data_IF_411297463957
#
_entry.id   IF_411297463957
#
_cell.length_a   1.000
_cell.length_b   1.000
_cell.length_c   1.000
_cell.angle_alpha   90.00
_cell.angle_beta   90.00
_cell.angle_gamma   90.00
#
_symmetry.space_group_name_H-M   'P 1'
#
loop_
_entity.id
_entity.type
_entity.pdbx_description
1 polymer ?
#
# COMPACT_ATOMS: atom_id res chain seq x y z
N UNK A 1 -9.47 -19.46 13.78
CA UNK A 1 -9.90 -17.57 13.06
C UNK A 1 -11.40 -17.73 12.35
N UNK A 2 -12.34 -16.76 12.98
CA UNK A 2 -14.00 -16.84 12.24
C UNK A 2 -13.05 -16.70 11.16
N UNK A 3 -13.18 -16.98 9.69
CA UNK A 3 -13.17 -16.57 8.36
C UNK A 3 -14.05 -15.43 8.28
N UNK A 4 -15.39 -15.44 9.05
CA UNK A 4 -16.57 -14.41 8.20
C UNK A 4 -15.83 -13.19 8.85
N UNK A 5 -15.14 -12.79 9.53
CA UNK A 5 -14.47 -11.20 9.60
C UNK A 5 -13.77 -10.93 8.93
N UNK A 6 -13.63 -11.34 7.59
CA UNK A 6 -12.17 -10.62 6.76
C UNK A 6 -13.37 -11.00 5.51
N UNK A 7 -14.26 -11.28 5.21
CA UNK A 7 -15.13 -11.76 4.12
C UNK A 7 -15.94 -10.24 3.68
N UNK A 8 -16.19 -9.58 4.38
CA UNK A 8 -16.68 -8.34 3.98
C UNK A 8 -15.25 -7.08 3.35
N UNK A 9 -14.69 -7.13 4.37
CA UNK A 9 -13.81 -6.33 4.04
C UNK A 9 -12.76 -6.69 2.83
N UNK A 10 -12.70 -8.05 2.07
CA UNK A 10 -12.19 -8.72 1.39
C UNK A 10 -13.02 -8.06 -0.04
N UNK A 11 -14.78 -8.40 0.20
CA UNK A 11 -15.30 -7.82 -0.77
C UNK A 11 -15.32 -6.42 -0.90
N UNK A 12 -15.16 -5.29 0.18
CA UNK A 12 -15.06 -4.09 -0.60
C UNK A 12 -13.70 -4.04 -1.04
N UNK A 13 -12.59 -4.55 -1.14
CA UNK A 13 -10.98 -4.71 -1.60
C UNK A 13 -11.84 -5.28 -3.06
N UNK A 14 -12.28 -6.26 -3.41
CA UNK A 14 -13.20 -6.18 -4.75
C UNK A 14 -14.01 -5.40 -5.74
N UNK A 15 -14.89 -5.20 -4.62
CA UNK A 15 -15.64 -3.62 -5.81
C UNK A 15 -15.15 -2.54 -5.94
N UNK A 16 -13.97 -2.26 -5.05
CA UNK A 16 -13.04 -1.00 -4.89
C UNK A 16 -12.27 -1.23 -6.69
N UNK A 17 -11.80 -2.90 -6.67
CA UNK A 17 -10.54 -2.86 -7.71
C UNK A 17 -11.63 -3.08 -9.04
N UNK A 18 -12.83 -3.57 -9.24
CA UNK A 18 -13.55 -3.74 -10.45
C UNK A 18 -14.32 -2.03 -10.97
N UNK A 19 -14.68 -1.08 -9.70
CA UNK A 19 -14.88 0.31 -9.82
C UNK A 19 -13.65 0.98 -10.58
N UNK A 20 -12.91 0.59 -9.92
CA UNK A 20 -11.45 1.50 -10.11
C UNK A 20 -11.22 1.20 -11.87
N UNK A 21 -11.09 -0.13 -12.09
CA UNK A 21 -10.67 -0.74 -13.03
C UNK A 21 -12.07 -0.26 -14.60
N UNK A 22 -13.34 -0.41 -14.21
CA UNK A 22 -14.56 0.23 -15.01
C UNK A 22 -14.11 1.35 -15.03
N UNK A 23 -13.37 2.67 -14.16
CA UNK A 23 -13.53 4.31 -14.40
C UNK A 23 -12.18 4.46 -14.76
N UNK A 24 -11.53 3.67 -14.68
CA UNK A 24 -9.76 3.66 -15.61
C UNK A 24 -10.05 3.39 -17.27
N UNK A 25 -10.86 2.28 -17.40
CA UNK A 25 -11.52 2.17 -19.10
C UNK A 25 -12.46 3.29 -19.93
N UNK A 26 -13.30 3.90 -18.75
CA UNK A 26 -14.06 5.15 -19.17
C UNK A 26 -12.87 5.83 -19.20
N UNK A 27 -11.97 6.69 -18.57
CA UNK A 27 -11.29 7.83 -18.51
C UNK A 27 -10.53 7.45 -19.80
N UNK A 28 -10.14 6.38 -20.14
CA UNK A 28 -8.76 6.08 -21.24
C UNK A 28 -9.85 6.39 -22.85
N UNK A 29 -10.92 5.86 -22.49
CA UNK A 29 -11.73 5.46 -23.65
C UNK A 29 -12.82 6.92 -23.69
N UNK A 30 -12.90 7.55 -23.43
CA UNK A 30 -13.53 8.42 -23.34
C UNK A 30 -13.14 10.26 -22.97
N UNK A 31 -11.94 10.34 -22.41
CA UNK A 31 -11.38 11.69 -21.68
C UNK A 31 -9.93 11.49 -22.33
N UNK A 32 -9.22 11.01 -22.38
CA UNK A 32 -7.72 10.79 -22.98
C UNK A 32 -7.72 10.71 -24.57
N UNK A 33 -7.73 12.25 -25.04
CA UNK A 33 -8.08 12.07 -26.87
C UNK A 33 -6.24 11.71 -27.02
N UNK A 34 -5.06 12.14 -26.26
CA UNK A 34 -4.10 11.43 -26.89
C UNK A 34 -4.07 10.03 -26.77
N UNK A 35 -4.60 9.24 -25.81
CA UNK A 35 -4.44 7.85 -25.99
C UNK A 35 -5.37 7.27 -26.86
N UNK A 36 -6.04 7.52 -27.66
CA UNK A 36 -7.06 7.45 -29.05
C UNK A 36 -6.13 7.93 -30.65
N UNK A 37 -5.69 8.79 -30.20
CA UNK A 37 -5.01 9.45 -31.41
C UNK A 37 -3.98 9.13 -31.43
N UNK A 38 -3.01 8.45 -30.81
CA UNK A 38 -1.68 7.77 -30.69
C UNK A 38 -1.93 6.25 -31.44
N UNK A 39 -3.37 5.50 -31.80
CA UNK A 39 -3.01 4.74 -31.87
C UNK A 39 -4.30 3.92 -32.46
N UNK A 40 -4.25 3.83 -34.65
CA UNK A 40 -4.87 4.08 -35.77
C UNK A 40 -5.54 2.55 -35.84
N UNK A 41 -5.21 1.69 -35.06
CA UNK A 41 -5.44 0.58 -35.03
C UNK A 41 -6.53 -0.15 -34.18
N UNK A 42 -7.95 -0.72 -34.08
CA UNK A 42 -8.50 -1.39 -33.18
C UNK A 42 -8.08 -2.77 -32.16
N UNK A 43 -7.04 -3.16 -32.60
CA UNK A 43 -6.45 -4.42 -32.13
C UNK A 43 -5.36 -4.00 -30.93
N UNK A 44 -4.78 -2.91 -31.46
CA UNK A 44 -3.38 -2.40 -30.69
C UNK A 44 -3.96 -1.69 -29.32
N UNK A 45 -5.50 -0.82 -29.95
CA UNK A 45 -6.26 0.00 -28.17
C UNK A 45 -6.50 -0.90 -27.32
N UNK A 46 -7.06 -2.13 -27.52
CA UNK A 46 -7.34 -2.96 -26.80
C UNK A 46 -6.34 -3.88 -25.95
N UNK A 47 -5.66 -3.88 -26.69
CA UNK A 47 -4.21 -4.63 -25.73
C UNK A 47 -2.84 -3.29 -24.97
N UNK A 48 -3.76 -2.37 -25.01
CA UNK A 48 -3.04 -1.19 -24.25
C UNK A 48 -4.40 -0.51 -23.04
N UNK A 49 -5.54 -0.53 -23.64
CA UNK A 49 -6.43 -0.61 -22.22
C UNK A 49 -6.06 -1.84 -21.85
N UNK A 50 -5.58 -3.27 -21.85
CA UNK A 50 -5.34 -4.20 -20.53
C UNK A 50 -4.49 -3.80 -20.22
N UNK A 51 -2.99 -3.30 -20.79
CA UNK A 51 -2.23 -2.94 -20.05
C UNK A 51 -2.10 -1.94 -18.98
N UNK A 52 -3.03 -1.37 -19.25
CA UNK A 52 -3.35 0.02 -18.52
C UNK A 52 -3.58 -0.38 -17.28
N UNK A 53 -4.90 -1.18 -17.74
CA UNK A 53 -5.74 -1.62 -16.06
C UNK A 53 -5.01 -2.35 -15.64
N UNK A 54 -3.90 -3.35 -16.26
CA UNK A 54 -3.27 -4.03 -15.65
C UNK A 54 -2.28 -3.50 -14.47
N UNK A 55 -1.65 -2.46 -15.30
CA UNK A 55 -0.93 -1.59 -13.98
C UNK A 55 -1.25 -0.48 -13.33
N UNK A 56 -2.37 0.02 -14.06
CA UNK A 56 -3.12 0.31 -12.66
C UNK A 56 -3.91 -0.24 -11.36
N UNK A 57 -4.25 -1.68 -11.80
CA UNK A 57 -4.56 -2.54 -10.40
C UNK A 57 -2.85 -3.02 -10.06
N UNK A 58 -2.02 -2.94 -10.40
CA UNK A 58 -1.00 -3.09 -9.59
C UNK A 58 -0.42 -2.45 -8.61
N UNK A 59 -0.53 -1.03 -9.48
CA UNK A 59 -0.62 0.59 -8.50
C UNK A 59 -1.55 0.69 -7.24
N UNK A 60 -2.50 -0.59 -7.33
CA UNK A 60 -3.85 -0.29 -6.37
C UNK A 60 -3.51 -1.15 -5.35
N UNK A 61 -2.45 -2.09 -5.43
CA UNK A 61 -2.66 -3.21 -4.25
C UNK A 61 -2.22 -2.17 -3.17
N UNK A 62 -1.18 -1.29 -2.87
CA UNK A 62 -1.10 -0.68 -1.51
C UNK A 62 -2.19 -0.28 -1.14
N UNK A 63 -2.58 0.62 -1.53
CA UNK A 63 -3.84 1.15 -1.20
C UNK A 63 -5.35 0.02 -0.94
N UNK A 64 -5.22 -1.07 -1.63
CA UNK A 64 -6.25 -2.44 -1.51
C UNK A 64 -5.81 -2.98 0.01
N UNK A 65 -4.38 -3.19 0.21
CA UNK A 65 -3.72 -3.14 1.71
C UNK A 65 -4.34 -2.30 2.83
N UNK A 66 -4.47 -1.31 2.54
CA UNK A 66 -4.74 -0.24 3.33
C UNK A 66 -6.40 0.00 3.72
N UNK A 67 -7.09 -0.41 2.54
CA UNK A 67 -8.32 -0.48 2.55
C UNK A 67 -9.07 -2.12 3.09
N UNK A 68 -7.76 -3.14 3.25
CA UNK A 68 -8.86 -4.60 3.17
C UNK A 68 -8.65 -3.72 5.27
N UNK A 69 -7.28 -3.22 5.41
CA UNK A 69 -6.95 -3.30 7.19
C UNK A 69 -8.31 -2.08 7.90
N UNK A 70 -8.45 -1.02 7.27
CA UNK A 70 -8.98 -0.11 7.86
C UNK A 70 -10.38 -0.36 7.64
N UNK A 71 -11.44 -1.13 6.89
CA UNK A 71 -12.47 -1.94 6.62
C UNK A 71 -12.59 -2.95 7.78
N UNK A 72 -11.79 -3.91 7.84
CA UNK A 72 -11.45 -4.98 8.93
C UNK A 72 -11.97 -4.20 10.10
N UNK A 73 -11.23 -3.19 9.99
CA UNK A 73 -11.16 -2.44 12.06
C UNK A 73 -12.21 -2.06 11.93
N UNK A 74 -12.82 -0.91 10.97
CA UNK A 74 -14.27 -0.37 11.29
C UNK A 74 -15.64 -1.39 11.09
N UNK A 75 -15.23 -2.62 10.51
CA UNK A 75 -16.34 -3.42 10.52
C UNK A 75 -16.52 -4.23 12.13
N UNK A 76 -14.94 -4.54 12.28
CA UNK A 76 -15.18 -4.96 13.59
C UNK A 76 -15.72 -4.66 14.79
N UNK A 77 -15.01 -3.02 14.83
CA UNK A 77 -15.64 -2.14 15.41
C UNK A 77 -17.43 -1.82 15.40
N UNK A 78 -18.05 -1.93 14.62
CA UNK A 78 -19.65 -1.57 14.61
C UNK A 78 -20.42 -3.03 14.47
N UNK A 79 -19.16 -4.22 15.03
CA UNK A 79 -19.95 -5.34 14.77
C UNK A 79 -20.95 -5.88 13.61
N UNK A 80 -20.42 -5.40 12.21
CA UNK A 80 -20.85 -5.95 11.25
C UNK A 80 -19.77 -7.17 10.66
N UNK A 81 -20.29 -8.06 10.94
CA UNK A 81 -19.34 -9.37 10.17
C UNK A 81 -20.80 -10.40 9.05
N UNK A 82 -22.08 -10.08 9.08
CA UNK A 82 -22.76 -11.27 8.18
C UNK A 82 -22.82 -10.89 6.48
N UNK A 83 -22.77 -11.80 6.39
CA UNK A 83 -22.75 -11.87 4.45
C UNK A 83 -24.41 -12.07 4.64
N UNK A 84 -24.80 -10.84 4.40
CA UNK A 84 -26.24 -11.14 3.88
C UNK A 84 -26.54 -9.97 2.38
N UNK A 85 -27.74 -10.15 1.80
CA UNK A 85 -27.45 -9.11 0.51
C UNK A 85 -27.59 -8.03 0.59
N UNK A 86 -28.08 -7.37 1.88
CA UNK A 86 -28.42 -6.18 2.46
C UNK A 86 -27.20 -5.35 2.28
N UNK A 87 -26.26 -6.02 3.39
CA UNK A 87 -24.56 -5.75 3.83
C UNK A 87 -23.59 -5.97 2.28
N UNK A 88 -23.91 -6.78 1.23
CA UNK A 88 -23.19 -6.78 0.35
C UNK A 88 -23.67 -5.65 -0.62
N UNK A 89 -25.02 -5.12 -0.73
CA UNK A 89 -25.10 -3.89 -1.29
C UNK A 89 -24.56 -2.24 -0.50
N UNK A 90 -24.85 -2.67 0.73
CA UNK A 90 -24.05 -1.33 1.39
C UNK A 90 -22.39 -1.21 1.13
N UNK A 91 -21.80 -2.39 1.40
CA UNK A 91 -20.51 -2.43 0.77
C UNK A 91 -20.20 -1.91 -0.15
N UNK A 92 -21.02 -2.62 -1.44
CA UNK A 92 -21.01 -1.65 -2.53
C UNK A 92 -21.12 -0.33 -3.11
N UNK A 93 -22.29 0.18 -1.82
CA UNK A 93 -22.10 1.76 -2.08
C UNK A 93 -21.23 2.30 -1.48
N UNK A 94 -20.80 1.61 -0.14
CA UNK A 94 -19.27 2.65 -0.05
C UNK A 94 -18.31 2.52 -0.51
N UNK A 95 -17.91 1.29 -1.41
CA UNK A 95 -16.85 1.19 -2.42
C UNK A 95 -17.08 2.21 -3.53
N UNK A 96 -18.52 2.54 -4.10
CA UNK A 96 -19.01 3.69 -5.22
C UNK A 96 -17.82 4.88 -4.17
N UNK A 97 -18.64 5.30 -2.54
CA UNK A 97 -17.92 6.37 -2.30
C UNK A 97 -16.66 6.77 -2.02
N UNK A 98 -16.07 5.66 -1.75
CA UNK A 98 -14.67 5.64 -1.51
C UNK A 98 -13.94 5.93 -2.87
N UNK A 99 -14.28 5.16 -3.99
CA UNK A 99 -13.97 4.92 -5.61
C UNK A 99 -13.80 6.55 -5.63
N UNK A 100 -15.12 7.03 -5.66
CA UNK A 100 -15.56 8.51 -6.52
C UNK A 100 -14.59 9.78 -4.72
N UNK A 101 -14.30 9.59 -4.33
CA UNK A 101 -13.64 10.27 -3.31
C UNK A 101 -12.25 10.35 -3.39
N UNK A 102 -11.50 9.10 -3.92
CA UNK A 102 -10.34 9.17 -4.09
C UNK A 102 -10.07 9.42 -5.46
N UNK A 103 -10.84 9.76 -6.68
CA UNK A 103 -10.58 10.08 -7.64
C UNK A 103 -11.05 11.84 -7.79
N UNK A 104 -11.89 12.44 -6.96
CA UNK A 104 -12.29 13.72 -6.84
C UNK A 104 -10.47 14.14 -5.84
N UNK A 105 -10.31 13.44 -4.89
CA UNK A 105 -8.50 13.95 -4.18
C UNK A 105 -8.03 14.01 -4.85
N UNK A 106 -7.63 12.79 -5.94
CA UNK A 106 -6.43 12.86 -6.79
C UNK A 106 -6.62 13.65 -7.98
N UNK A 107 -7.22 14.29 -8.17
CA UNK A 107 -7.77 15.11 -9.48
C UNK A 107 -7.32 16.49 -8.98
N UNK A 108 -8.07 16.97 -7.63
CA UNK A 108 -7.93 18.03 -6.85
C UNK A 108 -6.28 17.87 -6.36
N UNK A 109 -5.70 17.01 -6.27
CA UNK A 109 -4.07 16.94 -5.51
C UNK A 109 -3.26 17.21 -6.82
N UNK A 110 -3.21 16.61 -7.92
CA UNK A 110 -2.58 16.90 -9.18
C UNK A 110 -2.84 17.86 -10.11
N UNK A 111 -3.81 18.63 -9.48
CA UNK A 111 -4.17 19.75 -10.80
C UNK A 111 -3.89 21.22 -9.75
N UNK A 112 -4.04 21.15 -8.33
CA UNK A 112 -3.74 22.29 -7.56
C UNK A 112 -2.48 22.24 -6.34
N UNK A 113 -1.93 21.50 -6.06
CA UNK A 113 -1.26 20.42 -5.09
C UNK A 113 0.19 20.57 -5.53
N UNK A 114 0.14 19.48 -6.20
CA UNK A 114 1.36 18.99 -6.90
C UNK A 114 2.41 19.97 -7.45
N UNK A 115 2.05 21.06 -7.83
CA UNK A 115 3.31 22.25 -8.70
C UNK A 115 3.87 23.04 -7.28
N UNK A 116 2.44 23.32 -6.74
CA UNK A 116 3.21 24.00 -4.87
C UNK A 116 3.75 23.29 -4.54
N UNK A 117 3.92 21.85 -3.99
CA UNK A 117 4.48 21.01 -3.41
C UNK A 117 5.90 21.23 -3.69
N UNK A 118 6.26 20.73 -5.59
CA UNK A 118 7.32 20.69 -6.23
C UNK A 118 8.05 21.99 -5.81
N UNK A 119 7.56 23.11 -6.22
CA UNK A 119 7.82 24.53 -6.22
C UNK A 119 8.56 24.71 -4.68
N UNK A 120 8.22 24.36 -3.74
CA UNK A 120 8.53 23.99 -2.28
C UNK A 120 9.79 23.15 -1.67
N UNK A 121 9.66 22.12 -2.90
CA UNK A 121 10.75 21.18 -2.89
C UNK A 121 12.25 21.94 -3.47
N UNK A 122 12.15 22.41 -4.68
CA UNK A 122 13.20 23.08 -5.29
C UNK A 122 13.12 24.33 -4.44
N UNK A 123 12.93 25.05 -3.61
CA UNK A 123 13.48 25.84 -2.68
C UNK A 123 14.47 25.35 -1.29
N UNK A 124 14.23 24.00 -1.21
CA UNK A 124 14.54 22.97 -0.43
C UNK A 124 16.16 22.92 -1.18
N UNK A 125 16.88 23.38 -2.17
CA UNK A 125 17.67 22.62 -3.22
C UNK A 125 17.36 21.32 -3.07
N UNK A 126 16.44 20.55 -3.17
CA UNK A 126 16.34 19.47 -3.72
C UNK A 126 16.08 19.52 -5.35
N UNK A 127 17.45 19.31 -5.95
CA UNK A 127 17.82 18.94 -7.45
C UNK A 127 16.59 18.25 -8.03
N UNK A 128 15.86 18.20 -9.31
CA UNK A 128 14.68 17.44 -10.05
C UNK A 128 15.66 16.27 -10.33
N UNK A 129 17.28 16.22 -10.30
CA UNK A 129 17.85 15.77 -11.05
C UNK A 129 18.92 14.46 -10.06
N UNK A 130 18.14 14.24 -9.06
CA UNK A 130 18.68 13.84 -7.93
C UNK A 130 17.66 12.48 -7.80
N UNK A 131 17.63 11.13 -8.11
CA UNK A 131 16.87 10.22 -7.67
C UNK A 131 16.44 10.34 -6.31
N UNK A 132 17.52 10.58 -5.49
CA UNK A 132 17.03 10.92 -4.10
C UNK A 132 15.46 11.64 -3.53
N UNK A 133 15.89 13.06 -4.28
CA UNK A 133 14.74 14.10 -4.08
C UNK A 133 13.80 13.32 -4.61
N UNK A 134 13.30 12.45 -5.69
CA UNK A 134 11.97 12.17 -6.27
C UNK A 134 11.82 10.82 -5.51
N UNK A 135 12.43 10.06 -4.44
CA UNK A 135 11.87 9.47 -3.63
C UNK A 135 11.40 9.93 -2.64
N UNK A 136 11.60 10.86 -1.99
CA UNK A 136 11.11 10.90 -0.33
C UNK A 136 9.73 12.36 -1.51
N UNK A 137 9.63 12.61 -2.24
CA UNK A 137 8.72 12.96 -2.79
C UNK A 137 7.74 12.19 -3.10
N UNK A 138 8.00 11.11 -3.71
CA UNK A 138 6.91 9.68 -4.14
C UNK A 138 6.48 9.06 -2.95
N UNK A 139 7.70 9.55 -1.45
CA UNK A 139 7.02 8.81 -0.27
C UNK A 139 5.94 9.38 0.24
N UNK A 140 6.32 11.10 0.34
CA UNK A 140 5.52 11.79 1.05
C UNK A 140 3.79 11.97 0.24
N UNK A 141 3.74 11.71 -0.88
CA UNK A 141 2.77 11.04 -1.79
C UNK A 141 2.05 10.30 -1.39
N UNK A 142 2.49 8.85 -1.35
CA UNK A 142 1.84 7.85 -0.95
C UNK A 142 1.54 8.09 0.49
N UNK A 143 2.28 9.00 1.38
CA UNK A 143 1.51 8.51 2.40
C UNK A 143 0.63 9.65 2.85
N UNK A 144 0.51 10.94 1.78
CA UNK A 144 -0.88 11.45 1.88
C UNK A 144 -1.89 10.88 1.46
N UNK A 145 -1.92 10.01 0.45
CA UNK A 145 -2.67 8.81 -0.69
C UNK A 145 -3.60 8.41 0.61
N UNK A 146 -2.28 7.51 1.53
CA UNK A 146 -2.70 6.31 2.21
C UNK A 146 -3.78 7.04 3.18
N UNK A 147 -3.48 8.31 4.24
CA UNK A 147 -3.80 8.79 4.80
C UNK A 147 -5.23 9.43 4.75
N UNK A 148 -5.93 9.21 2.77
CA UNK A 148 -6.35 9.85 2.81
C UNK A 148 -7.41 9.10 2.78
N UNK A 149 -7.01 7.67 2.04
CA UNK A 149 -8.13 6.46 2.27
C UNK A 149 -8.17 5.78 3.09
N UNK A 150 -7.39 6.06 4.29
CA UNK A 150 -7.96 5.35 5.71
C UNK A 150 -9.13 6.54 6.41
N UNK A 151 -8.71 7.70 5.99
CA UNK A 151 -9.77 8.60 6.80
C UNK A 151 -11.30 8.27 5.54
N UNK A 152 -11.36 8.10 4.33
CA UNK A 152 -12.19 7.78 3.31
C UNK A 152 -13.11 6.44 4.06
N UNK A 153 -12.31 5.62 3.82
CA UNK A 153 -12.79 4.09 4.28
C UNK A 153 -13.50 4.20 5.51
N UNK A 154 -12.93 4.76 6.59
CA UNK A 154 -13.07 4.54 8.09
C UNK A 154 -14.55 5.52 8.43
N UNK A 155 -15.10 6.74 7.55
CA UNK A 155 -15.93 7.90 7.02
C UNK A 155 -17.17 6.91 6.30
N UNK A 156 -16.78 6.76 5.89
CA UNK A 156 -18.25 6.00 4.62
C UNK A 156 -18.14 5.00 5.80
N UNK A 157 -17.77 4.02 6.01
CA UNK A 157 -18.63 2.79 7.17
C UNK A 157 -19.07 3.43 8.23
N UNK A 158 -18.63 4.53 8.47
CA UNK A 158 -19.36 5.09 9.72
C UNK A 158 -20.38 5.44 9.61
N UNK A 159 -20.59 5.92 8.21
CA UNK A 159 -22.28 6.72 7.91
C UNK A 159 -23.06 5.77 7.45
N UNK A 160 -22.52 5.16 6.78
CA UNK A 160 -23.33 3.60 6.34
C UNK A 160 -23.55 2.37 7.32
N UNK A 161 -23.21 2.58 8.82
CA UNK A 161 -23.01 1.79 9.57
C UNK A 161 -24.40 0.99 10.41
N UNK A 162 -25.38 1.97 10.09
CA UNK A 162 -26.75 2.18 10.52
C UNK A 162 -27.70 1.16 9.51
N UNK A 163 -27.23 0.76 8.00
CA UNK A 163 -27.90 0.25 6.90
C UNK A 163 -27.58 -0.90 7.16
N UNK A 164 -26.59 -1.41 7.88
CA UNK A 164 -25.88 -2.78 7.69
C UNK A 164 -26.63 -3.51 9.02
N UNK A 165 -26.81 -4.81 9.24
CA UNK A 165 -27.25 -5.76 9.69
C UNK A 165 -26.12 -6.12 10.56
N UNK A 166 -26.21 -5.79 12.05
CA UNK A 166 -24.79 -5.85 13.12
C UNK A 166 -25.24 -7.90 13.47
N UNK A 167 -23.91 -7.88 13.92
CA UNK A 167 -24.08 -9.12 14.78
C UNK A 167 -22.83 -9.32 15.81
N UNK A 168 -23.41 -9.37 17.51
CA UNK A 168 -22.16 -9.53 18.21
C UNK A 168 -21.02 -10.40 17.69
N UNK A 169 -19.87 -9.58 17.99
CA UNK A 169 -18.69 -10.86 17.67
C UNK A 169 -18.11 -11.10 18.60
N UNK A 170 -18.17 -12.01 19.23
CA UNK A 170 -17.68 -12.16 20.14
C UNK A 170 -15.71 -12.67 19.85
N UNK A 171 -14.72 -12.37 20.18
CA UNK A 171 -13.54 -12.96 19.96
C UNK A 171 -12.77 -13.23 21.16
N UNK A 172 -12.21 -14.57 20.98
CA UNK A 172 -11.42 -15.53 22.02
C UNK A 172 -10.05 -15.06 21.91
N UNK A 173 -9.16 -14.79 23.00
CA UNK A 173 -8.30 -14.58 23.22
C UNK A 173 -7.42 -14.41 22.28
N UNK A 174 -6.95 -15.91 21.81
CA UNK A 174 -6.24 -16.64 21.11
C UNK A 174 -6.58 -15.67 19.48
N UNK A 175 -8.18 -15.36 18.91
CA UNK A 175 -8.15 -15.37 17.80
C UNK A 175 -7.77 -13.27 17.67
N UNK A 176 -8.54 -13.11 18.85
CA UNK A 176 -7.99 -11.48 18.87
C UNK A 176 -6.45 -11.29 18.43
N UNK A 177 -5.70 -12.01 19.35
CA UNK A 177 -4.24 -12.11 18.95
C UNK A 177 -3.80 -12.21 17.18
N UNK A 178 -4.35 -13.44 16.82
CA UNK A 178 -4.24 -13.22 15.06
C UNK A 178 -4.70 -12.55 14.42
N UNK A 179 -5.38 -11.68 14.78
CA UNK A 179 -6.52 -10.75 14.08
C UNK A 179 -5.63 -9.46 14.42
N UNK A 180 -4.71 -8.96 14.98
CA UNK A 180 -3.16 -8.00 15.75
C UNK A 180 -2.66 -8.35 14.87
N UNK A 181 -2.36 -9.85 14.42
CA UNK A 181 -1.20 -10.12 13.85
C UNK A 181 -1.31 -9.83 12.50
N UNK A 182 -2.36 -10.01 11.69
CA UNK A 182 -2.81 -10.20 10.60
C UNK A 182 -3.02 -8.49 9.98
N UNK A 183 -3.51 -7.75 10.60
CA UNK A 183 -3.78 -6.14 10.54
C UNK A 183 -1.81 -5.45 10.78
N UNK A 184 -1.58 -6.26 11.33
CA UNK A 184 0.16 -5.68 11.98
C UNK A 184 0.63 -5.92 10.30
N UNK A 185 0.75 -7.01 10.05
CA UNK A 185 1.51 -7.72 8.89
C UNK A 185 0.78 -7.44 7.04
N UNK A 186 -0.22 -6.62 7.60
CA UNK A 186 -0.68 -5.66 6.08
C UNK A 186 -0.21 -4.41 6.18
N UNK A 187 -0.48 -4.06 7.02
CA UNK A 187 0.65 -2.29 7.65
C UNK A 187 2.03 -2.58 6.55
N UNK A 188 2.63 -3.49 7.52
CA UNK A 188 4.07 -3.75 7.13
C UNK A 188 4.00 -3.68 5.49
N UNK A 189 3.35 -4.93 5.10
CA UNK A 189 3.03 -5.13 3.39
C UNK A 189 3.01 -3.37 2.60
N UNK A 190 1.79 -2.57 3.15
CA UNK A 190 2.21 -1.84 2.27
C UNK A 190 3.76 -0.99 2.30
N UNK A 191 4.10 -1.08 3.41
CA UNK A 191 5.34 -0.31 3.44
C UNK A 191 6.38 -0.80 1.85
N UNK A 192 6.22 -1.89 2.22
CA UNK A 192 7.51 -2.87 1.42
C UNK A 192 6.72 -3.02 0.00
N UNK A 193 5.66 -2.95 -0.24
CA UNK A 193 4.52 -2.60 -1.62
C UNK A 193 4.91 -1.49 -2.47
N UNK A 194 5.08 -0.44 -1.57
CA UNK A 194 5.58 1.21 -2.03
C UNK A 194 6.84 1.12 -2.41
N UNK A 195 7.73 0.90 -1.25
CA UNK A 195 9.46 0.17 -1.41
C UNK A 195 9.65 0.17 -3.08
N UNK A 196 9.12 -1.51 -2.94
CA UNK A 196 9.50 -2.28 -4.40
C UNK A 196 8.93 -1.64 -5.48
N UNK A 197 7.29 -0.88 -5.42
CA UNK A 197 7.08 0.07 -7.16
C UNK A 197 8.01 1.29 -6.76
N UNK A 198 8.75 1.43 -5.75
CA UNK A 198 9.56 2.81 -6.44
C UNK A 198 10.90 2.27 -6.95
N UNK A 199 11.09 0.98 -6.91
CA UNK A 199 12.63 0.76 -7.13
C UNK A 199 11.77 -0.03 -8.48
N UNK A 200 10.81 -0.43 -8.82
CA UNK A 200 10.58 -1.32 -10.47
C UNK A 200 9.69 0.02 -11.49
N UNK A 201 9.44 0.86 -11.04
CA UNK A 201 8.99 1.81 -11.06
C UNK A 201 9.35 1.93 -12.88
N UNK A 202 10.12 2.32 -13.30
CA UNK A 202 10.78 3.12 -14.59
C UNK A 202 10.75 1.30 -15.60
N UNK A 203 10.88 0.35 -14.92
CA UNK A 203 11.01 -1.07 -15.88
C UNK A 203 9.56 -1.54 -16.24
N UNK A 204 8.42 -1.25 -15.54
CA UNK A 204 7.26 -1.51 -15.68
C UNK A 204 6.64 -0.84 -16.96
N UNK A 205 6.72 0.28 -17.42
CA UNK A 205 6.02 0.92 -18.19
C UNK A 205 6.41 0.71 -20.09
N UNK A 206 7.77 -0.08 -19.85
CA UNK A 206 8.29 -0.13 -20.97
C UNK A 206 8.02 -1.66 -22.46
N UNK A 207 7.51 -2.64 -21.53
CA UNK A 207 7.00 -3.84 -21.66
C UNK A 207 6.06 -4.88 -21.20
N UNK A 208 5.38 -5.51 -21.96
CA UNK A 208 4.20 -6.15 -20.94
C UNK A 208 5.02 -7.35 -20.14
N UNK A 209 6.00 -7.88 -20.90
CA UNK A 209 7.30 -8.99 -19.98
C UNK A 209 7.81 -8.43 -19.16
N UNK A 210 8.17 -6.99 -19.14
CA UNK A 210 8.50 -6.24 -18.09
C UNK A 210 8.25 -5.70 -16.88
N UNK A 211 6.45 -5.88 -17.23
CA UNK A 211 5.47 -5.99 -15.78
C UNK A 211 5.04 -7.10 -15.43
N UNK A 212 4.95 -7.92 -16.20
CA UNK A 212 4.75 -9.77 -15.77
C UNK A 212 6.07 -10.23 -15.20
N UNK A 213 7.10 -9.82 -15.26
CA UNK A 213 8.45 -10.00 -14.47
C UNK A 213 8.20 -9.41 -13.23
N UNK A 214 8.26 -8.10 -13.33
CA UNK A 214 8.25 -6.90 -12.15
C UNK A 214 7.10 -7.46 -10.82
N UNK A 215 6.13 -7.89 -11.24
CA UNK A 215 4.48 -8.64 -10.37
C UNK A 215 5.29 -9.97 -9.76
N UNK A 216 6.07 -10.82 -10.57
CA UNK A 216 6.30 -12.00 -10.08
C UNK A 216 7.42 -12.07 -9.40
N UNK A 217 8.30 -10.89 -9.30
CA UNK A 217 9.18 -10.67 -8.61
C UNK A 217 8.92 -9.59 -7.26
N UNK A 218 8.06 -8.91 -7.40
CA UNK A 218 7.22 -8.78 -6.69
C UNK A 218 6.43 -9.98 -5.65
N UNK A 219 5.63 -10.36 -5.98
CA UNK A 219 5.07 -11.27 -5.16
C UNK A 219 6.43 -12.59 -4.42
N UNK A 220 7.22 -12.79 -4.88
CA UNK A 220 8.38 -13.77 -4.48
C UNK A 220 8.71 -13.08 -3.64
N UNK A 221 8.91 -11.61 -3.74
CA UNK A 221 9.54 -10.60 -2.59
C UNK A 221 8.91 -10.25 -1.05
N UNK A 222 7.06 -10.16 -1.37
CA UNK A 222 6.53 -9.69 -1.00
C UNK A 222 6.25 -11.48 0.07
N UNK A 223 5.96 -12.65 -0.41
CA UNK A 223 6.12 -14.11 0.11
C UNK A 223 7.20 -14.10 1.31
N UNK A 224 8.54 -13.67 1.05
CA UNK A 224 9.60 -13.85 1.45
C UNK A 224 8.72 -13.14 2.79
N UNK A 225 9.27 -11.59 3.10
CA UNK A 225 9.23 -10.84 3.81
C UNK A 225 7.86 -11.27 4.90
N UNK A 226 6.55 -11.57 3.93
CA UNK A 226 5.49 -11.96 4.58
C UNK A 226 5.53 -13.34 5.92
N UNK A 227 6.79 -14.21 5.00
CA UNK A 227 6.97 -15.56 5.94
C UNK A 227 7.82 -14.84 7.11
N UNK A 228 9.22 -14.35 7.06
CA UNK A 228 10.20 -13.60 7.71
C UNK A 228 8.92 -12.95 9.14
N UNK A 229 8.24 -11.92 8.28
CA UNK A 229 7.63 -10.80 9.61
C UNK A 229 6.74 -12.27 10.12
N UNK A 230 5.60 -12.97 9.91
CA UNK A 230 5.11 -14.07 10.30
C UNK A 230 5.77 -14.68 11.62
N UNK A 231 7.21 -15.28 11.11
CA UNK A 231 7.88 -16.16 12.58
C UNK A 231 8.43 -15.26 13.35
N UNK A 232 9.03 -13.86 13.16
CA UNK A 232 8.97 -12.80 13.60
C UNK A 232 8.19 -12.39 14.78
N UNK A 233 6.52 -11.76 14.35
CA UNK A 233 5.49 -11.43 15.02
C UNK A 233 4.97 -12.35 15.95
N UNK A 234 5.13 -13.94 15.55
CA UNK A 234 4.52 -15.00 16.34
C UNK A 234 4.66 -14.86 17.52
N UNK A 235 5.74 -14.77 17.76
CA UNK A 235 6.34 -14.80 19.45
C UNK A 235 5.84 -13.94 20.02
N UNK A 236 5.96 -12.30 19.63
CA UNK A 236 5.92 -11.03 20.20
C UNK A 236 4.80 -10.36 20.35
N UNK A 237 3.19 -11.54 19.77
CA UNK A 237 2.04 -11.31 19.79
C UNK A 237 1.32 -12.26 20.76
N UNK A 238 2.02 -13.17 21.34
CA UNK A 238 1.98 -14.23 22.23
C UNK A 238 1.01 -13.65 24.01
N UNK A 239 1.66 -12.51 23.72
CA UNK A 239 1.53 -11.92 25.15
C UNK A 239 0.01 -10.94 25.49
N UNK A 240 -0.90 -10.64 23.52
CA UNK A 240 -1.65 -9.68 23.82
C UNK A 240 -2.76 -10.29 24.36
N UNK A 241 -3.28 -9.81 25.00
CA UNK A 241 -4.84 -10.64 25.86
C UNK A 241 -6.10 -9.82 25.96
N UNK A 242 -5.63 -8.24 25.23
CA UNK A 242 -7.13 -6.83 25.01
C UNK A 242 -7.92 -7.80 23.41
N UNK A 243 -8.76 -7.75 23.73
CA UNK A 243 -9.80 -8.07 23.10
C UNK A 243 -9.42 -6.60 22.24
N UNK A 244 -9.00 -6.39 20.71
CA UNK A 244 -8.97 -5.28 19.85
C UNK A 244 -8.73 -4.21 20.15
N UNK A 245 -7.57 -3.78 20.75
CA UNK A 245 -6.99 -2.30 20.87
C UNK A 245 -6.63 -1.59 19.59
N UNK A 246 -7.49 -1.34 19.05
CA UNK A 246 -8.02 -0.83 17.44
C UNK A 246 -6.65 0.27 17.58
N UNK A 247 -6.81 1.11 18.73
CA UNK A 247 -6.08 2.42 18.73
C UNK A 247 -4.42 2.24 18.78
N UNK A 248 -4.62 1.13 19.60
CA UNK A 248 -2.61 0.33 19.60
C UNK A 248 -2.22 -0.20 18.31
N UNK A 249 -3.04 -1.06 17.59
CA UNK A 249 -2.53 -1.48 15.98
C UNK A 249 -2.27 -0.31 15.49
N UNK A 250 -3.22 0.54 15.22
CA UNK A 250 -3.28 2.05 14.57
C UNK A 250 -2.03 2.72 14.68
N UNK A 251 -1.66 2.98 15.93
CA UNK A 251 -0.43 3.88 16.11
C UNK A 251 0.71 3.23 16.13
N UNK A 252 0.98 1.49 16.28
CA UNK A 252 2.24 1.50 16.59
C UNK A 252 2.35 1.50 15.13
N UNK A 253 1.72 0.69 14.18
CA UNK A 253 1.75 0.53 12.57
C UNK A 253 1.97 1.68 12.23
N UNK A 254 1.11 2.91 12.32
CA UNK A 254 1.90 4.72 11.86
C UNK A 254 3.14 4.75 12.37
N UNK A 255 3.08 4.47 13.38
CA UNK A 255 5.02 4.87 14.03
C UNK A 255 5.86 4.01 13.40
N UNK A 256 5.35 2.55 13.61
CA UNK A 256 6.83 1.59 12.54
C UNK A 256 6.64 2.30 10.93
N UNK A 257 5.59 2.33 10.54
CA UNK A 257 5.60 3.28 9.34
C UNK A 257 6.20 4.34 9.07
N UNK A 258 6.53 5.39 10.05
CA UNK A 258 7.50 6.59 9.85
C UNK A 258 8.48 6.11 9.99
N UNK A 259 8.97 5.14 11.20
CA UNK A 259 10.31 5.15 11.54
C UNK A 259 11.02 4.14 10.33
N UNK A 260 10.27 3.29 9.93
CA UNK A 260 10.68 2.81 8.31
C UNK A 260 11.12 3.71 7.08
N UNK A 261 10.19 4.97 6.75
CA UNK A 261 10.61 5.71 6.08
C UNK A 261 11.80 6.23 6.44
N UNK A 262 12.14 6.77 7.58
CA UNK A 262 13.32 7.54 8.00
C UNK A 262 14.46 6.77 7.78
N UNK A 263 14.19 5.08 8.30
CA UNK A 263 15.37 4.50 8.08
C UNK A 263 16.00 4.07 6.69
N UNK A 264 14.76 4.03 5.44
CA UNK A 264 14.92 3.90 4.14
C UNK A 264 16.04 5.44 4.02
N UNK A 265 15.81 6.43 4.50
CA UNK A 265 15.83 7.71 4.12
C UNK A 265 17.53 7.83 4.06
N UNK A 266 17.94 7.29 5.93
CA UNK A 266 19.18 6.99 6.39
C UNK A 266 19.48 5.92 5.68
N UNK A 267 19.24 4.62 4.85
CA UNK A 267 20.07 3.78 4.30
C UNK A 267 20.42 4.48 2.74
N UNK A 268 19.17 5.02 2.50
CA UNK A 268 19.26 5.75 0.94
C UNK A 268 20.65 6.41 0.76
N UNK A 269 20.50 7.40 2.16
CA UNK A 269 21.84 8.19 2.37
C UNK A 269 23.23 7.46 2.51
N UNK A 270 23.31 6.89 3.02
CA UNK A 270 24.60 6.18 3.39
C UNK A 270 25.36 5.62 2.23
N UNK A 271 24.22 4.80 1.01
CA UNK A 271 24.46 4.12 0.08
C UNK A 271 24.88 5.27 -0.79
N UNK A 272 24.08 5.93 -1.11
CA UNK A 272 24.46 7.07 -2.18
C UNK A 272 25.89 7.64 -1.79
N UNK A 273 26.52 8.00 -0.66
CA UNK A 273 27.79 8.20 0.11
C UNK A 273 28.78 7.42 -0.68
N UNK A 274 28.50 6.11 -0.40
CA UNK A 274 29.58 5.22 -0.69
C UNK A 274 29.66 4.64 -2.07
N UNK A 275 28.22 4.99 -2.95
CA UNK A 275 28.58 4.86 -4.14
C UNK A 275 28.88 6.40 -4.44
N UNK A 276 29.20 7.17 -4.53
CA UNK A 276 29.96 8.53 -5.08
C UNK A 276 31.77 8.57 -4.39
N UNK A 277 32.07 7.48 -3.58
CA UNK A 277 33.52 7.07 -3.21
C UNK A 277 34.17 6.06 -4.11
N UNK A 278 32.88 5.31 -4.93
CA UNK A 278 33.65 4.28 -6.17
C UNK A 278 34.31 4.83 -6.91
N UNK A 279 35.40 4.20 -7.79
CA UNK A 279 35.95 5.03 -9.09
C UNK A 279 34.90 4.69 -9.98
N UNK A 280 34.78 5.17 -10.77
CA UNK A 280 33.44 4.97 -12.25
C UNK A 280 34.00 3.91 -12.90
N UNK A 281 35.21 3.73 -12.97
CA UNK A 281 35.87 3.25 -14.04
C UNK A 281 35.52 1.31 -13.80
N UNK A 282 35.36 0.83 -12.32
CA UNK A 282 35.28 -0.59 -11.63
C UNK A 282 33.75 -0.82 -11.65
N UNK A 283 32.53 0.25 -12.23
CA UNK A 283 31.19 0.34 -11.83
C UNK A 283 30.56 -0.97 -13.59
N UNK A 284 31.21 -2.25 -13.50
CA UNK A 284 30.44 -2.84 -14.51
C UNK A 284 28.44 -3.38 -13.92
N UNK A 285 27.90 -3.84 -14.50
CA UNK A 285 26.58 -3.77 -14.50
C UNK A 285 26.16 -4.81 -13.02
N UNK A 286 27.24 -5.83 -13.40
CA UNK A 286 27.41 -7.13 -12.34
C UNK A 286 27.47 -6.27 -10.96
N UNK A 287 28.19 -5.36 -10.49
CA UNK A 287 28.46 -4.71 -9.50
C UNK A 287 27.42 -3.57 -8.95
N UNK A 288 26.54 -3.17 -10.19
CA UNK A 288 25.04 -1.99 -10.02
C UNK A 288 24.23 -3.37 -9.19
N UNK A 289 23.93 -4.33 -9.41
CA UNK A 289 22.99 -5.40 -9.30
C UNK A 289 23.33 -6.27 -8.53
N UNK A 290 24.87 -6.47 -7.56
CA UNK A 290 25.09 -6.42 -6.31
C UNK A 290 24.80 -5.45 -5.13
N UNK A 291 25.16 -4.60 -5.62
CA UNK A 291 25.25 -2.90 -4.85
C UNK A 291 23.58 -2.82 -4.28
N UNK A 292 22.89 -2.99 -5.45
CA UNK A 292 20.96 -3.04 -5.26
C UNK A 292 20.82 -4.05 -4.12
N UNK A 293 21.37 -5.12 -4.59
CA UNK A 293 20.47 -6.54 -3.58
C UNK A 293 21.33 -5.99 -1.82
N UNK A 294 22.36 -5.66 -2.03
CA UNK A 294 23.20 -5.52 -0.84
C UNK A 294 22.10 -4.43 -0.06
N UNK A 295 22.00 -3.05 -0.83
CA UNK A 295 21.17 -2.31 -0.41
C UNK A 295 19.41 -2.54 0.29
N UNK A 296 18.57 -3.70 -0.70
CA UNK A 296 17.19 -4.32 -0.42
C UNK A 296 17.37 -5.37 0.85
N UNK A 297 18.66 -5.88 1.12
CA UNK A 297 18.75 -7.53 2.67
C UNK A 297 19.51 -5.95 3.36
N UNK A 298 20.13 -5.03 3.43
CA UNK A 298 19.78 -4.20 4.84
C UNK A 298 18.78 -3.47 4.77
N UNK A 299 17.88 -3.29 4.20
CA UNK A 299 16.65 -2.84 4.22
C UNK A 299 15.28 -3.58 4.86
N UNK A 300 15.92 -4.74 4.64
CA UNK A 300 14.93 -5.91 5.28
C UNK A 300 15.07 -6.45 6.04
N UNK A 301 16.69 -6.18 6.86
CA UNK A 301 17.15 -6.81 7.93
C UNK A 301 16.46 -5.46 8.85
N UNK A 302 17.05 -4.23 8.72
CA UNK A 302 16.77 -3.56 9.58
C UNK A 302 15.46 -3.15 10.04
N UNK A 303 14.49 -3.30 8.66
CA UNK A 303 13.39 -2.92 8.82
C UNK A 303 12.38 -4.33 9.75
N UNK A 304 12.96 -5.54 9.15
CA UNK A 304 12.57 -6.81 10.84
C UNK A 304 12.60 -6.13 11.77
N UNK A 305 13.86 -6.19 12.08
CA UNK A 305 14.44 -5.82 13.52
C UNK A 305 13.61 -4.51 13.87
N UNK A 306 13.03 -3.33 13.24
CA UNK A 306 12.51 -2.24 13.74
C UNK A 306 11.04 -2.93 14.28
N UNK A 307 10.45 -3.05 13.06
CA UNK A 307 9.15 -3.73 13.28
C UNK A 307 8.95 -5.10 15.14
N UNK A 308 10.17 -5.63 14.85
CA UNK A 308 9.97 -6.78 16.28
C UNK A 308 10.17 -5.59 17.42
N UNK A 309 10.98 -4.78 17.52
CA UNK A 309 10.92 -3.78 18.53
C UNK A 309 10.14 -3.06 18.86
N UNK A 310 9.22 -2.44 17.85
CA UNK A 310 7.97 -1.79 17.93
C UNK A 310 6.98 -2.71 18.39
N UNK A 311 6.71 -3.65 18.19
CA UNK A 311 5.88 -4.93 18.17
C UNK A 311 5.86 -5.33 19.66
N UNK A 312 7.51 -5.50 20.34
CA UNK A 312 7.33 -5.55 21.60
C UNK A 312 6.75 -4.22 22.88
N UNK A 313 7.52 -3.23 22.01
CA UNK A 313 7.30 -1.74 23.23
C UNK A 313 5.95 -1.47 23.44
N UNK A 314 4.63 -1.79 22.19
CA UNK A 314 3.46 -1.65 22.64
C UNK A 314 2.77 -2.83 22.84
N UNK A 315 3.23 -4.03 22.54
CA UNK A 315 2.21 -5.09 23.21
C UNK A 315 2.64 -5.92 23.72
N UNK A 316 3.78 -6.07 24.51
CA UNK A 316 4.40 -7.07 25.84
C UNK A 316 3.65 -6.07 26.81
N UNK A 317 3.54 -7.28 27.71
CA UNK A 317 3.06 -6.73 29.22
C UNK A 317 4.50 -6.58 29.85
N UNK A 318 5.10 -5.37 30.47
CA UNK A 318 5.73 -5.20 31.51
C UNK A 318 4.81 -6.16 32.71
#
# INVERSE_FOLDING_TARGET
MKTTLFKLPLLLVVFYWLLYSVFTVIYLTKFDNDFISLYDGTDQIALKIVKQVLINFFLQIPNSVVLFTISTIAFNQYSISIINRKNIINTFLVAIFIVLSDMVFRLSYYSYSYDWIVSKLRFLNINDGDNFSAYIFHLAEYFIIYFFITLCTYLSIKLFKENYICNEIILTETESQKLHMVLFICFYNCFFITMSYLLLFDDMYYSLSNLIFSIVLLAIFLSIVNLIGYFLLRKCFTAVTEILALKKVIFSSLITFILNCLLLILILYIYNYIYNFLPFDIISNTFKLFYLWMFLITLLISSCLLVRKMTKLFFDKH
#
